data_IF_099982441688
#
_entry.id   IF_099982441688
#
_cell.length_a   1.000
_cell.length_b   1.000
_cell.length_c   1.000
_cell.angle_alpha   90.00
_cell.angle_beta   90.00
_cell.angle_gamma   90.00
#
_symmetry.space_group_name_H-M   'P 1'
#
loop_
_entity.id
_entity.type
_entity.pdbx_description
1 polymer ?
#
# COMPACT_ATOMS: atom_id res chain seq x y z
N UNK A 1 8.62 19.63 26.66
CA UNK A 1 10.16 19.30 27.04
C UNK A 1 9.71 17.64 27.22
N UNK A 2 10.39 16.94 27.10
CA UNK A 2 10.94 15.31 27.39
C UNK A 2 10.31 15.00 28.53
N UNK A 3 9.23 13.57 28.91
CA UNK A 3 9.29 13.53 30.58
C UNK A 3 10.59 12.54 30.95
N UNK A 4 10.54 13.01 32.18
CA UNK A 4 12.23 12.42 32.34
C UNK A 4 11.74 10.95 32.78
N UNK A 5 10.63 10.30 32.59
CA UNK A 5 10.18 8.82 32.71
C UNK A 5 10.32 7.94 30.95
N UNK A 6 9.79 9.10 30.31
CA UNK A 6 9.73 8.80 28.82
C UNK A 6 11.56 8.35 28.67
N UNK A 7 12.48 9.29 28.97
CA UNK A 7 13.92 9.16 29.03
C UNK A 7 14.10 7.92 29.93
N UNK A 8 14.53 7.73 30.87
CA UNK A 8 14.68 6.87 31.40
C UNK A 8 14.12 5.51 31.41
N UNK A 9 12.77 5.38 30.74
CA UNK A 9 12.61 3.68 30.09
C UNK A 9 13.08 4.15 28.83
N UNK A 10 13.71 4.67 28.05
CA UNK A 10 14.21 4.44 26.69
C UNK A 10 15.65 4.48 27.05
N UNK A 11 16.17 4.99 27.96
CA UNK A 11 17.36 4.47 28.23
C UNK A 11 17.74 3.04 28.83
N UNK A 12 16.82 2.48 29.80
CA UNK A 12 16.70 1.13 30.05
C UNK A 12 16.75 0.47 29.00
N UNK A 13 15.33 0.54 28.09
CA UNK A 13 16.07 -0.37 27.28
C UNK A 13 16.88 0.00 25.97
N UNK A 14 17.61 1.13 25.62
CA UNK A 14 18.92 0.89 25.16
C UNK A 14 19.67 0.15 25.70
N UNK A 15 19.94 0.05 26.55
CA UNK A 15 21.51 -0.79 27.66
C UNK A 15 20.33 -2.29 27.22
N UNK A 16 19.43 -2.41 27.83
CA UNK A 16 19.23 -3.88 27.61
C UNK A 16 19.24 -4.34 26.53
N UNK A 17 18.48 -3.62 25.51
CA UNK A 17 19.11 -4.04 23.65
C UNK A 17 19.90 -4.24 23.48
N UNK A 18 21.09 -3.24 23.87
CA UNK A 18 22.51 -3.76 23.53
C UNK A 18 22.76 -4.73 23.82
N UNK A 19 22.71 -5.35 25.30
CA UNK A 19 23.81 -6.31 25.51
C UNK A 19 22.88 -7.26 24.89
N UNK A 20 21.19 -7.68 24.66
CA UNK A 20 20.72 -8.50 24.37
C UNK A 20 21.08 -8.62 22.29
N UNK A 21 21.65 -7.35 21.69
CA UNK A 21 21.78 -7.46 20.49
C UNK A 21 23.62 -8.11 20.57
N UNK A 22 24.64 -7.96 21.55
CA UNK A 22 25.89 -8.83 21.29
C UNK A 22 25.68 -10.14 22.24
N UNK A 23 24.90 -10.67 22.34
CA UNK A 23 24.42 -11.89 22.85
C UNK A 23 23.67 -13.07 21.78
N UNK A 24 22.96 -11.89 20.60
CA UNK A 24 22.58 -12.81 19.44
C UNK A 24 23.55 -12.52 18.31
N UNK A 25 24.39 -11.54 18.35
CA UNK A 25 25.79 -11.69 17.85
C UNK A 25 27.12 -12.93 18.08
N UNK A 26 26.65 -13.22 19.04
CA UNK A 26 27.70 -14.30 19.83
C UNK A 26 29.05 -13.38 20.20
N UNK A 27 28.93 -11.70 20.94
CA UNK A 27 29.70 -10.98 21.04
C UNK A 27 30.28 -11.06 22.69
N UNK A 28 30.43 -12.76 22.79
CA UNK A 28 30.58 -12.43 24.10
C UNK A 28 31.53 -13.19 24.50
N UNK A 29 32.79 -12.17 24.78
CA UNK A 29 33.89 -12.83 25.47
C UNK A 29 34.15 -13.42 26.71
N UNK A 30 33.61 -12.90 27.58
CA UNK A 30 33.88 -13.35 28.66
C UNK A 30 32.58 -14.54 29.26
N UNK A 31 32.05 -15.25 28.39
CA UNK A 31 30.56 -16.14 28.83
C UNK A 31 29.64 -15.31 29.56
N UNK A 32 30.03 -13.87 30.25
CA UNK A 32 28.70 -13.44 30.85
C UNK A 32 27.10 -13.04 30.33
N UNK A 33 27.22 -13.13 28.83
CA UNK A 33 25.82 -12.90 28.23
C UNK A 33 25.42 -14.17 28.15
N UNK A 34 25.77 -15.19 28.02
CA UNK A 34 25.60 -16.32 28.08
C UNK A 34 24.58 -16.69 29.16
N UNK A 35 25.83 -16.42 30.28
CA UNK A 35 25.04 -16.68 31.90
C UNK A 35 23.84 -15.49 32.15
N UNK A 36 23.69 -14.45 31.52
CA UNK A 36 22.59 -13.28 31.97
C UNK A 36 21.46 -13.80 31.26
N UNK A 37 21.33 -14.30 29.96
CA UNK A 37 20.68 -14.65 29.04
C UNK A 37 19.69 -16.00 28.72
N UNK A 38 20.42 -17.03 29.87
CA UNK A 38 20.27 -18.27 29.86
C UNK A 38 18.86 -18.74 30.37
N UNK A 39 18.10 -19.59 29.91
CA UNK A 39 16.99 -20.17 30.33
C UNK A 39 16.27 -19.27 30.19
N UNK A 40 15.22 -19.10 31.56
CA UNK A 40 14.10 -17.92 31.91
C UNK A 40 14.87 -16.47 31.82
N UNK A 41 15.56 -16.25 32.28
CA UNK A 41 16.69 -14.79 32.54
C UNK A 41 16.56 -14.35 31.19
N UNK A 42 16.39 -15.11 30.08
CA UNK A 42 16.60 -14.12 28.63
C UNK A 42 15.33 -14.14 28.35
N UNK A 43 14.10 -14.39 28.56
CA UNK A 43 12.72 -14.21 28.69
C UNK A 43 12.23 -12.89 29.44
N UNK A 44 12.72 -12.62 30.72
CA UNK A 44 12.72 -11.59 31.50
C UNK A 44 12.95 -9.96 31.33
N UNK A 45 14.52 -10.29 30.28
CA UNK A 45 15.13 -9.29 29.90
C UNK A 45 14.79 -9.01 28.73
N UNK A 46 14.08 -9.59 27.54
CA UNK A 46 12.64 -9.38 26.54
C UNK A 46 11.58 -8.84 27.40
N UNK A 47 11.09 -9.17 27.86
CA UNK A 47 9.69 -8.77 28.66
C UNK A 47 10.32 -7.38 29.17
N UNK A 48 11.53 -7.03 30.05
CA UNK A 48 12.10 -5.71 29.98
C UNK A 48 12.26 -4.83 29.18
N UNK A 49 12.75 -5.12 28.17
CA UNK A 49 12.80 -4.60 27.17
C UNK A 49 11.61 -3.67 26.44
N UNK A 50 10.79 -4.91 26.66
CA UNK A 50 9.37 -4.58 25.45
C UNK A 50 8.79 -3.70 26.32
N UNK A 51 8.43 -3.97 27.81
CA UNK A 51 7.75 -3.15 28.80
C UNK A 51 8.48 -1.63 28.83
N UNK A 52 10.04 -2.00 29.08
CA UNK A 52 10.59 0.06 28.77
C UNK A 52 10.13 0.65 27.73
N UNK A 53 10.08 -0.37 26.27
CA UNK A 53 9.72 0.77 25.14
C UNK A 53 8.38 1.00 25.09
N UNK A 54 7.79 0.17 25.35
CA UNK A 54 6.48 0.25 25.79
C UNK A 54 5.73 1.72 26.51
N UNK A 55 6.58 1.54 27.57
CA UNK A 55 6.64 2.89 28.62
C UNK A 55 6.95 4.30 27.92
N UNK A 56 7.89 3.74 27.46
CA UNK A 56 8.73 4.84 26.79
C UNK A 56 7.71 5.82 26.04
N UNK A 57 7.17 5.29 25.18
CA UNK A 57 6.18 5.13 24.09
C UNK A 57 5.39 6.16 25.12
N UNK A 58 4.38 5.48 26.12
CA UNK A 58 3.49 5.89 26.47
C UNK A 58 3.81 7.37 27.20
N UNK A 59 4.34 7.79 27.56
CA UNK A 59 5.41 8.65 28.10
C UNK A 59 5.61 9.92 27.19
N UNK A 60 6.00 9.97 26.12
CA UNK A 60 5.63 10.45 24.81
C UNK A 60 7.38 10.63 24.45
N UNK A 61 8.03 9.59 24.49
CA UNK A 61 9.29 9.63 23.58
C UNK A 61 9.38 9.09 22.28
N UNK A 62 9.85 9.68 21.39
CA UNK A 62 10.10 9.75 19.96
C UNK A 62 10.64 8.69 19.49
N UNK A 63 11.91 8.38 20.64
CA UNK A 63 12.86 7.62 20.60
C UNK A 63 12.66 5.72 20.97
N UNK A 64 11.45 5.70 21.69
CA UNK A 64 11.04 5.05 22.27
C UNK A 64 10.15 4.08 20.63
N UNK A 65 9.15 5.33 20.06
CA UNK A 65 8.81 4.46 18.69
C UNK A 65 9.87 3.78 17.75
N UNK A 66 10.93 4.88 17.73
CA UNK A 66 12.34 4.10 16.84
C UNK A 66 12.49 3.08 16.66
N UNK A 67 12.22 1.88 18.52
CA UNK A 67 12.64 0.85 18.41
C UNK A 67 11.45 0.01 18.44
N UNK A 68 10.74 0.53 18.03
CA UNK A 68 8.99 -0.38 17.85
C UNK A 68 9.51 -1.66 16.99
N UNK A 69 10.13 -1.48 15.39
CA UNK A 69 10.78 -2.85 14.86
C UNK A 69 11.49 -3.50 15.58
N UNK A 70 12.44 -2.88 16.10
CA UNK A 70 13.27 -4.11 17.34
C UNK A 70 12.17 -4.68 18.51
N UNK A 71 11.51 -4.14 19.02
CA UNK A 71 10.16 -4.53 20.14
C UNK A 71 9.53 -5.46 19.45
N UNK A 72 9.38 -5.44 17.62
CA UNK A 72 8.52 -6.62 16.81
C UNK A 72 9.29 -8.04 16.48
N UNK A 73 11.00 -7.49 16.40
CA UNK A 73 11.70 -8.80 16.45
C UNK A 73 12.14 -9.64 17.47
N UNK A 74 12.09 -8.67 19.02
CA UNK A 74 12.39 -9.88 19.96
C UNK A 74 10.69 -9.90 20.09
N UNK A 75 9.52 -9.32 20.24
CA UNK A 75 8.43 -10.24 20.07
C UNK A 75 8.29 -11.87 19.27
N UNK A 76 8.76 -12.07 18.15
CA UNK A 76 9.06 -13.15 17.23
C UNK A 76 9.96 -13.79 18.02
N UNK A 77 11.53 -13.19 18.98
CA UNK A 77 12.70 -14.23 18.86
C UNK A 77 12.00 -15.07 20.77
N UNK A 78 11.43 -13.86 21.16
CA UNK A 78 10.66 -14.11 22.50
C UNK A 78 9.47 -14.29 23.08
N UNK A 79 8.56 -15.30 22.46
CA UNK A 79 6.72 -15.40 22.38
C UNK A 79 6.08 -15.18 23.88
N UNK A 80 7.05 -15.60 24.79
CA UNK A 80 6.72 -15.23 26.13
C UNK A 80 5.69 -13.54 26.61
N UNK A 81 6.59 -12.56 25.44
CA UNK A 81 6.36 -11.49 25.87
C UNK A 81 4.99 -10.81 25.41
N UNK A 82 4.16 -11.65 24.62
CA UNK A 82 3.04 -10.89 23.75
C UNK A 82 1.50 -11.16 24.86
N UNK A 83 1.37 -11.36 25.68
CA UNK A 83 1.17 -11.05 26.89
C UNK A 83 1.09 -9.81 27.28
N UNK A 84 2.18 -9.78 27.86
CA UNK A 84 2.50 -8.12 28.49
C UNK A 84 1.94 -6.81 27.51
N UNK A 85 1.93 -7.23 26.06
CA UNK A 85 2.03 -6.25 25.16
C UNK A 85 0.13 -5.66 25.04
N UNK A 86 0.19 -6.53 25.18
CA UNK A 86 -1.88 -6.26 25.08
C UNK A 86 -2.43 -5.45 26.28
N UNK A 87 -2.02 -5.19 27.53
CA UNK A 87 -2.15 -4.01 28.38
C UNK A 87 -1.80 -2.81 28.34
N UNK A 88 -0.47 -3.10 27.59
CA UNK A 88 0.08 -1.95 27.57
C UNK A 88 0.24 -1.29 26.44
N UNK A 89 0.07 -1.75 25.18
CA UNK A 89 -0.94 -1.38 24.13
C UNK A 89 -1.66 -0.17 24.15
N UNK A 90 -2.84 -0.82 25.32
CA UNK A 90 -4.35 0.24 25.33
C UNK A 90 -3.79 1.57 26.25
N UNK A 91 -2.65 1.54 27.29
CA UNK A 91 -2.18 2.48 27.74
C UNK A 91 -1.10 3.77 26.85
N UNK A 92 -1.07 3.54 25.71
CA UNK A 92 -0.03 4.50 24.47
C UNK A 92 -1.13 5.25 23.85
N UNK A 93 -1.58 6.20 23.68
CA UNK A 93 -2.11 7.35 22.75
C UNK A 93 -1.86 6.55 21.48
N UNK A 94 -2.66 6.22 20.52
CA UNK A 94 -3.15 5.53 19.30
C UNK A 94 -2.07 6.50 18.19
N UNK A 95 -1.95 7.59 18.10
CA UNK A 95 -1.16 8.88 17.73
C UNK A 95 -0.12 8.67 17.67
N UNK A 96 0.56 8.21 18.76
CA UNK A 96 1.86 7.67 18.97
C UNK A 96 2.53 6.84 17.90
N UNK A 97 2.07 5.69 17.56
CA UNK A 97 2.21 4.76 16.65
C UNK A 97 2.22 4.80 14.59
N UNK A 98 2.22 6.56 14.62
CA UNK A 98 2.11 6.99 13.31
C UNK A 98 3.34 6.89 12.45
N UNK A 99 4.66 6.85 13.02
CA UNK A 99 5.69 6.88 12.36
C UNK A 99 6.27 5.33 12.32
N UNK A 100 5.55 4.15 12.27
CA UNK A 100 5.25 2.45 12.86
C UNK A 100 4.49 2.25 12.13
N UNK A 101 3.71 3.11 11.25
CA UNK A 101 2.39 2.27 10.52
C UNK A 101 2.71 1.60 9.55
N UNK A 102 3.66 1.58 9.05
CA UNK A 102 4.36 0.66 7.70
C UNK A 102 4.62 -0.55 8.51
N UNK A 103 5.34 -0.37 9.29
CA UNK A 103 6.11 -1.61 10.53
C UNK A 103 4.69 -2.42 10.78
N UNK A 104 3.27 -1.83 11.71
CA UNK A 104 2.29 -2.57 12.12
C UNK A 104 1.56 -3.13 10.87
N UNK A 105 1.56 -2.62 9.53
CA UNK A 105 0.68 -2.98 8.70
C UNK A 105 1.22 -4.11 8.38
N UNK A 106 2.84 -4.27 8.16
CA UNK A 106 3.27 -5.35 7.48
C UNK A 106 3.70 -6.69 8.17
N UNK A 107 2.93 -6.25 9.85
CA UNK A 107 2.92 -7.53 10.11
C UNK A 107 1.42 -8.03 10.87
N UNK A 108 0.72 -7.76 10.30
CA UNK A 108 -0.83 -7.83 10.32
C UNK A 108 -1.34 -9.67 10.17
N UNK A 109 -0.30 -10.20 9.45
CA UNK A 109 -0.19 -11.51 8.61
C UNK A 109 0.37 -12.14 10.48
N UNK A 110 0.90 -11.96 11.50
CA UNK A 110 1.42 -12.54 12.66
C UNK A 110 0.68 -12.45 13.58
N UNK A 111 0.82 -13.30 14.61
CA UNK A 111 0.10 -13.41 16.10
C UNK A 111 0.28 -12.14 16.71
N UNK A 112 1.14 -11.76 16.89
CA UNK A 112 0.97 -10.11 17.46
C UNK A 112 -0.36 -8.93 17.06
N UNK A 113 -0.31 -9.26 15.68
CA UNK A 113 -1.39 -8.35 14.88
C UNK A 113 -2.69 -8.45 15.63
N UNK A 114 -3.11 -9.18 16.32
CA UNK A 114 -4.13 -9.85 17.21
C UNK A 114 -4.20 -8.87 18.79
N UNK A 115 -3.03 -8.68 19.20
CA UNK A 115 -3.10 -7.60 20.19
C UNK A 115 -2.76 -5.96 19.54
N UNK A 116 -2.22 -5.78 18.65
CA UNK A 116 -2.43 -4.47 17.81
C UNK A 116 -3.57 -4.13 17.44
N UNK A 117 -4.58 -5.20 17.46
CA UNK A 117 -5.82 -4.90 16.20
C UNK A 117 -6.87 -3.67 17.51
N UNK A 118 -6.66 -3.50 18.72
CA UNK A 118 -7.35 -2.72 19.55
C UNK A 118 -7.00 -1.05 19.13
N UNK A 119 -5.58 -0.85 18.64
CA UNK A 119 -4.76 0.34 18.33
C UNK A 119 -4.60 0.65 16.71
N UNK A 120 -4.81 -0.43 16.00
CA UNK A 120 -5.30 -0.20 14.72
C UNK A 120 -6.84 0.35 14.36
N UNK A 121 -7.90 -0.12 15.17
CA UNK A 121 -8.87 0.11 14.97
C UNK A 121 -9.48 1.24 15.52
N UNK A 122 -8.75 1.38 16.52
CA UNK A 122 -8.62 2.99 16.61
C UNK A 122 -8.33 4.44 15.88
N UNK A 123 -6.75 3.84 14.99
CA UNK A 123 -6.12 4.72 14.32
C UNK A 123 -7.24 4.74 12.76
N UNK A 124 -7.87 3.77 12.45
CA UNK A 124 -8.47 3.82 11.11
C UNK A 124 -9.87 4.50 11.46
N UNK A 125 -10.46 3.93 12.78
CA UNK A 125 -11.62 5.44 13.17
C UNK A 125 -11.35 6.97 13.46
N UNK A 126 -10.17 7.03 13.94
CA UNK A 126 -9.77 8.56 14.50
C UNK A 126 -9.33 9.45 13.24
N UNK A 127 -8.56 8.37 12.48
CA UNK A 127 -7.34 9.37 11.43
C UNK A 127 -7.17 8.28 10.44
N UNK A 128 -8.21 7.54 10.22
CA UNK A 128 -8.01 6.70 8.55
C UNK A 128 -7.31 7.06 7.58
N UNK A 129 -6.87 8.28 7.19
CA UNK A 129 -6.20 8.80 6.58
C UNK A 129 -4.65 8.86 6.36
N UNK A 130 -4.00 8.07 8.06
CA UNK A 130 -2.98 7.99 8.47
C UNK A 130 -2.53 7.04 8.18
N UNK A 131 -3.49 5.91 7.88
CA UNK A 131 -3.26 4.31 7.59
C UNK A 131 -3.43 4.09 6.60
N UNK A 132 -4.40 4.55 5.78
CA UNK A 132 -4.83 4.00 4.50
C UNK A 132 -3.74 3.61 3.60
N UNK A 133 -2.56 4.65 3.59
CA UNK A 133 -1.69 4.31 2.73
C UNK A 133 -0.53 3.40 2.96
N UNK A 134 0.20 2.68 4.09
CA UNK A 134 0.49 1.76 4.55
C UNK A 134 -0.25 0.67 4.73
N UNK A 135 -1.19 0.74 4.82
CA UNK A 135 -1.95 -0.48 4.80
C UNK A 135 -2.82 -0.59 3.58
N UNK A 136 -2.78 -0.40 2.37
CA UNK A 136 -3.07 -0.29 0.96
C UNK A 136 -1.63 -1.41 1.03
N UNK A 137 -0.52 -0.70 0.70
CA UNK A 137 0.83 -1.57 0.55
C UNK A 137 0.97 -3.24 0.93
N UNK A 138 0.80 -2.73 2.23
CA UNK A 138 0.58 -4.46 2.30
C UNK A 138 0.15 -5.32 2.13
N UNK A 139 -1.42 -4.64 2.12
CA UNK A 139 -2.55 -5.97 1.60
C UNK A 139 -2.07 -6.57 0.55
N UNK A 140 -1.58 -5.92 -0.35
CA UNK A 140 -1.64 -6.36 -1.96
C UNK A 140 -0.63 -8.08 -1.46
N UNK A 141 -0.15 -8.21 -0.53
CA UNK A 141 0.96 -9.49 -0.47
C UNK A 141 0.12 -10.26 1.34
N UNK A 142 -0.63 -9.23 1.87
CA UNK A 142 -1.02 -10.10 3.18
C UNK A 142 -2.39 -10.86 2.49
N UNK A 143 -3.03 -10.61 1.70
CA UNK A 143 -4.30 -11.17 1.59
C UNK A 143 -3.64 -12.85 0.94
N UNK A 144 -2.93 -12.91 0.08
CA UNK A 144 -2.46 -14.46 0.12
C UNK A 144 -1.72 -15.06 1.22
N UNK A 145 -0.83 -14.38 2.08
CA UNK A 145 -0.22 -14.87 3.04
C UNK A 145 -0.92 -15.56 4.74
N UNK A 146 -1.39 -14.77 5.10
CA UNK A 146 -2.53 -15.32 5.75
C UNK A 146 -3.76 -16.86 5.90
N UNK A 147 -3.29 -17.46 7.22
CA UNK A 147 -3.81 -18.63 7.25
C UNK A 147 -5.04 -18.33 8.45
N UNK A 148 -4.84 -17.94 9.47
CA UNK A 148 -5.64 -17.55 10.42
C UNK A 148 -7.23 -17.46 10.33
N UNK A 149 -8.19 -17.60 9.85
CA UNK A 149 -9.48 -17.22 10.15
C UNK A 149 -9.90 -15.69 10.57
N UNK A 150 -9.40 -15.48 11.94
CA UNK A 150 -9.25 -14.56 12.49
C UNK A 150 -8.33 -13.08 12.08
N UNK A 151 -6.99 -13.51 12.08
CA UNK A 151 -6.67 -12.67 11.13
C UNK A 151 -7.16 -12.01 9.82
N UNK A 152 -7.18 -13.19 8.93
CA UNK A 152 -8.01 -12.92 8.29
C UNK A 152 -9.15 -11.82 8.14
N UNK A 153 -10.50 -12.46 9.17
CA UNK A 153 -11.83 -11.43 9.01
C UNK A 153 -11.51 -9.97 9.67
N UNK A 154 -10.30 -10.26 10.64
CA UNK A 154 -10.03 -8.82 11.16
C UNK A 154 -9.26 -7.71 9.62
N UNK A 155 -8.52 -8.54 9.13
CA UNK A 155 -8.23 -7.66 7.73
C UNK A 155 -8.72 -6.99 7.24
N UNK A 156 -10.17 -7.83 6.53
CA UNK A 156 -11.63 -7.49 6.06
C UNK A 156 -12.10 -6.32 6.63
N UNK A 157 -12.16 -6.43 7.85
CA UNK A 157 -12.76 -5.42 9.01
C UNK A 157 -12.39 -4.24 8.62
N UNK A 158 -10.99 -4.01 8.60
CA UNK A 158 -10.06 -2.67 8.56
C UNK A 158 -10.36 -2.72 7.12
N UNK A 159 -10.08 -3.22 5.86
CA UNK A 159 -10.74 -3.20 4.83
C UNK A 159 -11.80 -2.64 4.81
N UNK A 160 -12.70 -2.79 4.67
CA UNK A 160 -14.26 -2.07 5.12
C UNK A 160 -14.12 -0.93 5.33
N UNK A 161 -13.72 -0.56 7.04
CA UNK A 161 -13.71 0.50 7.30
C UNK A 161 -12.98 1.39 6.67
N UNK A 162 -11.72 1.28 5.80
CA UNK A 162 -11.09 2.05 5.69
C UNK A 162 -11.91 2.76 4.30
N UNK A 163 -12.43 1.73 3.47
CA UNK A 163 -13.41 2.18 2.60
C UNK A 163 -14.31 2.58 2.79
N UNK A 164 -15.11 3.07 3.97
CA UNK A 164 -16.17 4.07 4.42
C UNK A 164 -15.23 4.80 4.60
N UNK A 165 -14.05 4.99 5.73
CA UNK A 165 -13.54 6.41 6.02
C UNK A 165 -13.48 7.40 4.81
N UNK A 166 -12.50 6.43 3.63
CA UNK A 166 -11.54 6.79 2.94
C UNK A 166 -11.96 6.67 1.65
N UNK A 167 -13.42 6.96 0.72
CA UNK A 167 -14.06 6.81 0.08
C UNK A 167 -13.45 7.31 -1.24
N UNK A 168 -11.98 8.60 -1.36
CA UNK A 168 -11.84 8.97 -2.32
C UNK A 168 -10.55 8.80 -2.82
N UNK A 169 -9.74 7.42 -1.83
CA UNK A 169 -8.62 7.66 -1.74
C UNK A 169 -8.08 6.74 -2.99
N UNK A 170 -9.02 5.65 -3.52
CA UNK A 170 -9.11 4.81 -4.88
C UNK A 170 -9.06 5.53 -5.55
N UNK A 171 -9.84 6.37 -5.92
CA UNK A 171 -9.87 6.96 -7.16
C UNK A 171 -8.82 7.80 -7.51
N UNK A 172 -8.39 8.40 -5.74
CA UNK A 172 -7.42 9.31 -6.21
C UNK A 172 -5.97 8.39 -6.41
N UNK A 173 -5.68 7.37 -6.20
CA UNK A 173 -4.61 6.62 -5.96
C UNK A 173 -4.77 6.22 -7.64
N UNK A 174 -5.72 5.95 -8.30
CA UNK A 174 -6.26 5.25 -9.81
C UNK A 174 -5.77 6.87 -10.88
N UNK A 175 -6.38 8.35 -10.07
CA UNK A 175 -6.18 9.04 -11.59
C UNK A 175 -4.63 9.36 -10.96
N UNK A 176 -4.21 9.34 -9.91
CA UNK A 176 -2.17 9.55 -9.84
C UNK A 176 -1.40 8.52 -10.80
N UNK A 177 -2.08 7.18 -10.51
CA UNK A 177 -1.83 6.25 -11.96
C UNK A 177 -1.78 6.43 -13.33
N UNK A 178 -2.71 7.05 -13.55
CA UNK A 178 -3.13 7.56 -15.14
C UNK A 178 -1.68 8.44 -15.46
N UNK A 179 -1.10 9.86 -14.65
CA UNK A 179 -0.36 10.15 -14.82
C UNK A 179 1.21 9.83 -15.22
N UNK A 180 1.26 7.97 -15.04
CA UNK A 180 2.65 7.47 -14.83
C UNK A 180 2.31 5.90 -15.98
N UNK A 181 1.90 6.67 -16.95
CA UNK A 181 1.11 5.14 -17.50
C UNK A 181 2.27 4.61 -18.51
N UNK A 182 3.58 5.80 -19.37
CA UNK A 182 4.71 5.13 -19.88
C UNK A 182 5.47 4.01 -18.64
N UNK A 183 6.03 4.71 -17.61
CA UNK A 183 6.34 3.67 -16.25
C UNK A 183 5.87 2.57 -16.01
N UNK A 184 4.13 2.46 -16.16
CA UNK A 184 3.99 0.89 -15.80
C UNK A 184 4.24 0.40 -16.92
N UNK A 185 4.12 0.71 -17.99
CA UNK A 185 4.72 -0.02 -19.62
C UNK A 185 5.74 -0.53 -19.52
N UNK A 186 6.63 0.17 -19.23
CA UNK A 186 8.10 0.16 -18.53
C UNK A 186 8.31 -0.91 -17.66
N UNK A 187 7.88 -0.85 -16.70
CA UNK A 187 8.03 -1.79 -15.67
C UNK A 187 7.47 -3.15 -16.04
N UNK A 188 6.35 -3.37 -16.90
CA UNK A 188 5.18 -4.45 -16.99
C UNK A 188 6.13 -5.19 -17.68
N UNK A 189 6.79 -4.04 -18.94
CA UNK A 189 7.85 -5.17 -20.19
C UNK A 189 8.84 -5.81 -19.65
N UNK A 190 9.67 -4.79 -18.49
CA UNK A 190 10.67 -5.94 -17.40
C UNK A 190 10.25 -7.29 -16.84
N UNK A 191 9.05 -7.24 -16.06
CA UNK A 191 8.57 -8.50 -15.17
C UNK A 191 7.99 -9.22 -16.64
N UNK A 192 7.66 -8.92 -17.68
CA UNK A 192 7.36 -9.78 -18.30
C UNK A 192 8.42 -10.83 -19.06
N UNK A 193 9.12 -9.69 -19.58
CA UNK A 193 10.79 -10.49 -19.60
C UNK A 193 11.36 -11.49 -18.43
N UNK A 194 10.86 -11.21 -17.20
CA UNK A 194 11.52 -11.82 -16.58
C UNK A 194 10.51 -13.57 -16.53
N UNK A 195 9.39 -13.40 -16.59
CA UNK A 195 9.04 -14.62 -17.12
C UNK A 195 9.28 -15.37 -17.94
N UNK A 196 9.47 -14.56 -19.12
CA UNK A 196 9.65 -15.28 -20.74
C UNK A 196 11.34 -16.21 -20.72
N UNK A 197 12.30 -15.51 -19.56
CA UNK A 197 13.24 -16.04 -19.51
C UNK A 197 13.72 -17.19 -18.89
N UNK A 198 12.68 -17.64 -18.52
CA UNK A 198 12.66 -19.27 -18.60
C UNK A 198 12.33 -20.35 -19.53
N UNK A 199 13.27 -21.32 -19.80
CA UNK A 199 13.25 -22.15 -20.85
C UNK A 199 11.69 -22.06 -21.35
N UNK A 200 11.64 -22.27 -22.29
CA UNK A 200 10.14 -22.15 -23.31
C UNK A 200 9.35 -23.33 -22.62
N UNK A 201 9.92 -24.25 -22.15
CA UNK A 201 9.44 -25.61 -22.30
C UNK A 201 8.95 -25.72 -20.31
N UNK A 202 9.31 -25.02 -19.99
CA UNK A 202 9.25 -24.63 -18.22
C UNK A 202 8.52 -23.36 -17.89
N UNK A 203 8.06 -22.18 -19.21
CA UNK A 203 7.55 -21.34 -19.05
C UNK A 203 5.89 -21.40 -18.07
N UNK A 204 5.54 -20.61 -17.18
CA UNK A 204 4.49 -20.69 -16.12
C UNK A 204 3.89 -19.91 -16.55
N UNK A 205 3.00 -20.44 -17.88
CA UNK A 205 1.73 -20.04 -18.59
C UNK A 205 0.81 -19.34 -18.22
N UNK A 206 0.21 -19.98 -16.33
CA UNK A 206 -0.62 -19.30 -15.60
C UNK A 206 -0.09 -17.82 -15.14
N UNK A 207 0.75 -18.34 -14.73
CA UNK A 207 1.72 -16.25 -14.19
C UNK A 207 2.17 -15.59 -15.04
N UNK A 208 2.51 -16.09 -16.60
CA UNK A 208 2.23 -15.17 -17.94
C UNK A 208 0.84 -14.47 -18.84
N UNK A 209 -0.79 -15.21 -17.69
CA UNK A 209 -1.49 -15.33 -18.32
C UNK A 209 -2.28 -14.38 -17.03
N UNK A 210 -2.00 -14.38 -15.76
CA UNK A 210 -2.44 -13.32 -14.74
C UNK A 210 -1.41 -12.05 -15.10
N UNK A 211 -0.07 -12.21 -15.07
CA UNK A 211 0.64 -11.21 -15.91
C UNK A 211 -0.23 -10.28 -16.99
N UNK A 212 -0.82 -10.91 -17.99
CA UNK A 212 -1.48 -9.97 -18.48
C UNK A 212 -2.79 -9.37 -18.34
N UNK A 213 -3.46 -9.84 -17.67
CA UNK A 213 -4.52 -9.80 -17.09
C UNK A 213 -4.31 -8.52 -16.05
N UNK A 214 -3.21 -8.00 -15.43
CA UNK A 214 -2.68 -7.09 -14.83
C UNK A 214 -2.74 -6.60 -15.64
N UNK A 215 -1.75 -6.30 -17.09
CA UNK A 215 -1.77 -5.43 -17.64
C UNK A 215 -3.20 -5.24 -18.24
N UNK A 216 -3.94 -5.20 -18.78
CA UNK A 216 -4.92 -4.96 -19.50
C UNK A 216 -5.79 -4.43 -18.41
N UNK A 217 -6.09 -5.05 -16.87
CA UNK A 217 -6.60 -3.70 -16.04
C UNK A 217 -5.74 -2.45 -16.02
N UNK A 218 -4.79 -2.32 -16.00
CA UNK A 218 -4.05 -1.24 -15.78
C UNK A 218 -4.08 -0.17 -16.67
N UNK A 219 -4.50 -1.32 -18.03
CA UNK A 219 -4.50 0.02 -19.44
C UNK A 219 -5.42 0.24 -19.57
N UNK A 220 -6.85 -0.88 -19.45
CA UNK A 220 -7.97 -0.75 -20.17
C UNK A 220 -9.14 -1.25 -18.87
N UNK A 221 -8.80 -0.81 -17.40
CA UNK A 221 -9.89 -0.49 -16.58
C UNK A 221 -10.58 0.60 -16.31
N UNK A 222 -10.78 1.21 -16.59
CA UNK A 222 -10.76 2.37 -17.03
C UNK A 222 -12.19 2.53 -18.04
N UNK A 223 -12.13 1.52 -18.74
CA UNK A 223 -13.07 0.81 -20.31
C UNK A 223 -14.01 0.05 -19.76
N UNK A 224 -13.77 -1.55 -18.85
CA UNK A 224 -14.46 -2.42 -18.42
C UNK A 224 -15.50 -2.06 -17.13
N UNK A 225 -15.87 -0.85 -17.11
CA UNK A 225 -16.53 -0.22 -16.28
C UNK A 225 -17.60 0.46 -17.51
N UNK A 226 -17.33 0.49 -18.53
CA UNK A 226 -18.13 1.01 -19.67
C UNK A 226 -18.54 0.56 -20.80
N UNK A 227 -17.97 -1.50 -21.09
CA UNK A 227 -18.68 -1.79 -21.85
C UNK A 227 -20.01 -3.10 -21.68
N UNK A 228 -20.48 -2.55 -20.22
CA UNK A 228 -21.87 -2.78 -20.09
C UNK A 228 -22.99 -2.02 -20.69
N UNK A 229 -22.30 -0.49 -21.06
CA UNK A 229 -23.13 0.29 -21.26
C UNK A 229 -22.92 0.56 -23.02
N UNK A 230 -23.40 -0.30 -24.17
CA UNK A 230 -23.11 0.49 -25.46
C UNK A 230 -21.77 0.67 -26.45
N UNK A 231 -21.16 0.11 -27.12
CA UNK A 231 -20.36 -0.01 -28.64
C UNK A 231 -21.09 1.89 -29.04
N UNK A 232 -20.24 2.68 -29.42
CA UNK A 232 -19.79 3.09 -30.87
C UNK A 232 -20.84 4.51 -30.77
N UNK A 233 -21.34 5.02 -30.09
CA UNK A 233 -21.49 6.66 -30.22
C UNK A 233 -21.36 7.43 -29.27
N UNK A 234 -20.20 7.38 -28.84
CA UNK A 234 -19.26 8.70 -28.36
C UNK A 234 -18.55 9.38 -29.18
N UNK A 235 -18.17 9.44 -30.49
CA UNK A 235 -17.26 10.28 -31.16
C UNK A 235 -18.30 10.40 -32.14
N UNK A 236 -18.51 11.96 -32.37
CA UNK A 236 -19.41 12.76 -32.63
C UNK A 236 -20.68 13.57 -32.06
N UNK A 237 -20.59 14.39 -30.91
CA UNK A 237 -21.13 15.62 -30.21
C UNK A 237 -21.20 16.55 -29.84
N UNK A 238 -20.26 16.77 -30.59
CA UNK A 238 -20.05 18.61 -30.24
C UNK A 238 -21.14 19.05 -31.21
N UNK A 239 -22.01 19.42 -30.62
CA UNK A 239 -23.28 20.73 -30.98
C UNK A 239 -24.22 20.24 -30.12
N UNK A 240 -25.00 21.44 -29.14
CA UNK A 240 -26.38 21.49 -29.06
C UNK A 240 -26.45 21.24 -27.48
N UNK A 241 -26.62 22.14 -26.67
CA UNK A 241 -27.29 22.85 -25.54
C UNK A 241 -28.33 21.77 -25.72
N UNK A 242 -28.74 21.08 -24.15
CA UNK A 242 -29.19 20.47 -23.75
C UNK A 242 -29.38 20.52 -22.13
N UNK A 243 -30.13 21.31 -21.05
CA UNK A 243 -29.90 20.97 -20.03
C UNK A 243 -30.68 19.90 -19.64
N UNK A 244 -30.50 18.72 -19.07
CA UNK A 244 -30.60 17.67 -18.02
C UNK A 244 -30.12 16.78 -17.96
N UNK A 245 -28.77 17.19 -17.41
CA UNK A 245 -27.50 15.69 -17.61
C UNK A 245 -28.33 15.00 -15.95
N UNK A 246 -28.41 13.92 -16.04
CA UNK A 246 -28.39 12.92 -14.91
C UNK A 246 -27.13 13.04 -14.10
N UNK A 247 -27.07 13.71 -13.20
CA UNK A 247 -26.58 13.51 -11.49
C UNK A 247 -25.54 12.61 -11.75
N UNK A 248 -26.26 11.35 -11.54
CA UNK A 248 -25.28 10.21 -11.36
C UNK A 248 -24.17 9.76 -12.83
N UNK A 249 -24.16 10.55 -13.81
CA UNK A 249 -23.05 10.50 -14.93
C UNK A 249 -21.83 11.60 -14.85
N UNK A 250 -22.25 12.59 -14.16
CA UNK A 250 -20.88 13.42 -13.65
C UNK A 250 -20.44 13.03 -13.03
N UNK A 251 -20.40 12.09 -12.13
CA UNK A 251 -19.30 11.92 -10.47
C UNK A 251 -18.38 10.78 -10.80
N UNK A 252 -18.40 10.61 -12.16
CA UNK A 252 -17.02 9.38 -12.72
C UNK A 252 -16.53 10.09 -13.05
N UNK A 253 -15.03 9.43 -13.02
CA UNK A 253 -13.90 10.05 -13.71
C UNK A 253 -13.65 9.68 -15.15
N UNK A 254 -14.00 10.60 -16.31
CA UNK A 254 -14.18 10.65 -18.15
C UNK A 254 -12.88 10.10 -18.55
N UNK A 255 -12.74 9.22 -19.13
CA UNK A 255 -11.39 8.87 -20.21
C UNK A 255 -10.89 10.21 -20.64
N UNK A 256 -9.49 9.96 -20.34
CA UNK A 256 -8.94 11.54 -21.04
C UNK A 256 -8.52 11.02 -22.95
N UNK A 257 -7.91 12.20 -23.23
CA UNK A 257 -7.77 11.96 -25.12
C UNK A 257 -6.19 11.21 -24.59
N UNK A 258 -5.36 11.58 -23.95
CA UNK A 258 -4.19 10.78 -23.87
C UNK A 258 -4.38 9.13 -23.50
N UNK A 259 -5.37 8.96 -22.51
CA UNK A 259 -5.65 7.03 -22.77
C UNK A 259 -6.20 6.60 -23.99
N UNK A 260 -7.51 7.87 -24.81
CA UNK A 260 -7.66 6.77 -25.62
C UNK A 260 -6.17 6.86 -27.03
N UNK A 261 -5.54 7.86 -27.32
CA UNK A 261 -4.37 7.88 -27.82
C UNK A 261 -3.48 6.32 -27.53
N UNK A 262 -3.38 6.17 -26.15
CA UNK A 262 -2.12 5.39 -25.54
C UNK A 262 -3.01 4.17 -25.74
N UNK A 263 -4.16 3.53 -25.79
CA UNK A 263 -5.46 2.68 -25.90
C UNK A 263 -5.03 1.77 -27.42
N UNK A 264 -5.05 3.27 -28.12
CA UNK A 264 -4.33 3.00 -29.26
C UNK A 264 -3.69 2.78 -30.14
N UNK A 265 -2.42 3.07 -29.70
CA UNK A 265 -1.22 2.77 -30.12
C UNK A 265 -0.46 1.63 -29.45
N UNK A 266 -1.37 0.73 -28.27
CA UNK A 266 -1.17 -0.09 -27.92
C UNK A 266 -1.95 -1.35 -28.71
N UNK A 267 -3.46 -1.29 -28.46
CA UNK A 267 -4.04 -2.28 -28.96
C UNK A 267 -4.08 -3.37 -29.98
N UNK A 268 -3.76 -2.59 -31.22
CA UNK A 268 -2.93 -3.72 -32.13
C UNK A 268 -1.77 -4.10 -32.02
N UNK A 269 -0.96 -3.90 -31.83
CA UNK A 269 0.35 -4.58 -31.88
C UNK A 269 0.29 -5.68 -30.57
N UNK A 270 -0.30 -5.15 -29.27
CA UNK A 270 -0.52 -5.98 -28.28
C UNK A 270 -1.17 -7.47 -28.53
N UNK A 271 -2.63 -7.35 -29.46
CA UNK A 271 -3.20 -8.39 -30.11
C UNK A 271 -2.14 -9.17 -31.02
N UNK A 272 -1.76 -8.66 -31.36
CA UNK A 272 -1.00 -9.37 -32.51
C UNK A 272 0.21 -9.97 -31.86
N UNK A 273 0.77 -9.47 -30.44
CA UNK A 273 2.07 -10.12 -30.18
C UNK A 273 1.15 -11.27 -29.44
N UNK A 274 0.05 -11.16 -28.46
CA UNK A 274 -0.77 -12.03 -27.34
C UNK A 274 -1.55 -12.97 -27.68
N UNK A 275 -2.34 -11.86 -28.46
CA UNK A 275 -3.99 -12.56 -29.43
C UNK A 275 -4.84 -12.34 -28.24
N UNK A 276 -5.89 -12.20 -28.75
CA UNK A 276 -7.54 -11.50 -27.82
C UNK A 276 -6.96 -11.75 -26.46
N UNK A 277 -6.73 -13.33 -25.99
CA UNK A 277 -6.90 -13.17 -24.54
C UNK A 277 -5.71 -14.37 -24.44
N UNK A 278 -4.44 -13.85 -25.07
CA UNK A 278 -3.46 -14.83 -24.66
C UNK A 278 -2.83 -16.23 -25.34
N UNK A 279 -3.97 -16.30 -26.04
CA UNK A 279 -3.67 -17.46 -26.83
C UNK A 279 -2.28 -17.84 -27.81
N UNK A 280 -1.28 -16.64 -27.57
CA UNK A 280 -0.13 -16.57 -28.45
C UNK A 280 0.89 -17.01 -27.17
N UNK A 281 1.02 -16.99 -26.34
CA UNK A 281 1.67 -16.66 -25.38
C UNK A 281 2.79 -18.12 -25.08
N UNK A 282 2.32 -19.22 -25.57
CA UNK A 282 2.82 -20.65 -25.37
C UNK A 282 4.25 -20.43 -26.69
N UNK A 283 3.59 -19.99 -27.79
CA UNK A 283 4.70 -19.59 -29.15
C UNK A 283 5.27 -18.53 -29.17
N UNK A 284 5.58 -17.28 -28.46
CA UNK A 284 5.86 -16.25 -28.45
C UNK A 284 7.50 -16.42 -28.36
N UNK A 285 8.39 -15.62 -29.50
CA UNK A 285 9.45 -15.21 -29.68
C UNK A 285 10.09 -14.12 -29.07
N UNK A 286 11.13 -14.33 -27.98
CA UNK A 286 11.48 -13.47 -27.02
C UNK A 286 12.07 -12.18 -28.04
N UNK A 287 12.48 -12.49 -29.41
CA UNK A 287 13.07 -11.34 -30.03
C UNK A 287 12.23 -10.79 -30.38
N UNK A 288 11.14 -11.10 -31.37
CA UNK A 288 9.77 -10.31 -31.71
C UNK A 288 8.64 -9.74 -30.65
N UNK A 289 9.10 -10.04 -29.76
CA UNK A 289 8.45 -9.74 -28.27
C UNK A 289 9.37 -8.66 -27.66
N UNK A 290 10.82 -8.22 -28.10
CA UNK A 290 11.49 -7.41 -27.52
C UNK A 290 11.16 -5.88 -28.61
N UNK A 291 11.07 -6.68 -29.79
CA UNK A 291 11.09 -5.31 -31.18
C UNK A 291 9.63 -4.68 -30.96
N UNK A 292 8.76 -5.47 -30.59
CA UNK A 292 6.99 -4.87 -30.45
C UNK A 292 6.75 -4.50 -29.49
N UNK A 293 7.43 -4.45 -28.09
CA UNK A 293 6.97 -4.06 -26.88
C UNK A 293 8.23 -2.45 -26.81
N UNK A 294 9.38 -2.44 -27.67
CA UNK A 294 10.58 -1.08 -27.82
C UNK A 294 9.59 -0.18 -28.67
N UNK A 295 8.96 -1.10 -29.86
CA UNK A 295 7.93 -0.12 -30.69
C UNK A 295 6.79 0.57 -29.90
N UNK A 296 6.26 0.05 -29.32
CA UNK A 296 5.38 0.56 -28.61
C UNK A 296 5.73 1.59 -27.33
N UNK A 297 6.80 1.33 -26.77
CA UNK A 297 7.39 2.19 -25.63
C UNK A 297 7.73 3.68 -26.25
N UNK A 298 8.76 3.40 -27.81
CA UNK A 298 8.57 4.73 -28.41
C UNK A 298 7.41 5.34 -28.73
N UNK A 299 6.31 4.56 -28.95
CA UNK A 299 5.00 5.77 -29.86
C UNK A 299 4.16 6.03 -28.39
N UNK A 300 4.35 5.58 -27.09
CA UNK A 300 3.87 6.20 -25.65
C UNK A 300 4.55 7.35 -25.35
N UNK A 301 6.23 7.39 -25.75
CA UNK A 301 6.75 8.56 -25.25
C UNK A 301 6.35 9.35 -26.13
N UNK A 302 6.19 9.33 -27.42
CA UNK A 302 5.80 10.47 -28.59
C UNK A 302 4.36 11.44 -28.07
N UNK A 303 3.35 10.20 -27.37
CA UNK A 303 2.15 10.65 -27.19
C UNK A 303 2.29 11.64 -25.72
N UNK A 304 3.19 11.61 -25.03
CA UNK A 304 3.47 11.79 -23.55
C UNK A 304 4.40 13.17 -23.43
N UNK A 305 4.90 13.66 -24.46
CA UNK A 305 6.03 14.90 -24.49
C UNK A 305 4.84 16.04 -24.48
N UNK A 306 3.81 16.38 -24.42
CA UNK A 306 3.21 17.77 -24.23
C UNK A 306 2.64 17.33 -22.58
N UNK A 307 3.36 17.87 -21.84
CA UNK A 307 2.62 17.73 -20.08
C UNK A 307 1.78 18.93 -19.92
N UNK A 308 1.29 19.73 -20.56
CA UNK A 308 1.53 20.96 -20.34
C UNK A 308 -0.08 21.20 -19.68
N UNK A 309 -1.03 20.11 -20.16
CA UNK A 309 -2.22 20.15 -19.33
C UNK A 309 -2.81 18.73 -18.36
N UNK A 310 -2.65 19.10 -17.49
CA UNK A 310 -2.97 17.66 -16.63
C UNK A 310 -4.60 17.19 -16.69
N UNK A 311 -5.58 17.56 -17.34
CA UNK A 311 -6.91 16.95 -18.04
C UNK A 311 -6.60 16.44 -18.43
N UNK A 312 -5.73 16.82 -19.92
CA UNK A 312 -5.51 15.53 -20.98
C UNK A 312 -5.08 13.84 -20.16
N UNK A 313 -4.87 13.96 -19.05
CA UNK A 313 -4.12 12.66 -18.29
C UNK A 313 -5.26 12.42 -17.37
N UNK A 314 -5.67 13.46 -16.73
CA UNK A 314 -6.60 12.83 -15.99
C UNK A 314 -7.94 14.01 -15.66
N UNK A 315 -8.57 13.45 -15.79
CA UNK A 315 -10.16 14.20 -15.66
C UNK A 315 -10.17 14.67 -14.10
N UNK A 316 -10.04 13.39 -13.17
CA UNK A 316 -10.53 13.61 -12.29
C UNK A 316 -9.96 14.74 -10.87
N UNK A 317 -8.33 14.75 -11.26
CA UNK A 317 -7.75 16.58 -10.54
C UNK A 317 -8.95 17.90 -10.78
N UNK A 318 -9.25 17.75 -11.94
CA UNK A 318 -10.05 19.09 -12.41
C UNK A 318 -11.40 19.68 -12.23
N UNK A 319 -12.15 18.34 -12.84
CA UNK A 319 -13.53 18.22 -12.26
C UNK A 319 -14.08 17.35 -11.54
N UNK A 320 -14.01 16.50 -11.34
CA UNK A 320 -14.52 15.01 -10.99
C UNK A 320 -14.21 15.29 -9.07
N UNK A 321 -12.74 15.69 -9.18
CA UNK A 321 -12.41 15.78 -7.50
C UNK A 321 -13.25 17.06 -6.88
N UNK A 322 -13.62 17.97 -7.61
CA UNK A 322 -14.00 19.57 -7.42
C UNK A 322 -15.65 19.41 -6.94
N UNK A 323 -16.15 18.51 -8.03
CA UNK A 323 -17.57 18.38 -8.05
C UNK A 323 -18.06 17.07 -6.50
N UNK A 324 -17.56 16.45 -6.63
CA UNK A 324 -17.49 15.26 -5.71
C UNK A 324 -17.30 15.81 -4.07
N UNK A 325 -16.42 16.75 -3.85
CA UNK A 325 -15.70 17.62 -2.59
C UNK A 325 -17.25 18.64 -2.77
N UNK A 326 -18.16 19.49 -3.53
CA UNK A 326 -18.89 20.63 -3.45
C UNK A 326 -20.06 19.44 -3.34
N UNK A 327 -20.80 18.34 -3.70
CA UNK A 327 -21.65 17.83 -3.30
C UNK A 327 -21.73 16.73 -2.20
N UNK A 328 -20.88 16.17 -1.62
CA UNK A 328 -20.71 15.57 -0.34
C UNK A 328 -19.83 16.44 0.77
N UNK A 329 -21.26 17.18 1.15
CA UNK A 329 -21.37 18.41 2.27
C UNK A 329 -20.62 17.94 3.92
N UNK A 330 -19.83 18.34 3.71
CA UNK A 330 -18.95 18.81 5.23
C UNK A 330 -18.77 17.72 6.27
N UNK A 331 -19.00 16.45 5.95
CA UNK A 331 -18.31 15.47 6.78
C UNK A 331 -16.96 15.18 6.50
N UNK A 332 -15.89 15.46 7.36
CA UNK A 332 -14.47 14.79 7.56
C UNK A 332 -14.15 13.53 7.04
N UNK A 333 -14.95 12.68 6.51
CA UNK A 333 -15.40 11.43 5.93
C UNK A 333 -14.99 11.47 4.45
N UNK A 334 -15.44 12.59 3.84
CA UNK A 334 -15.32 12.71 2.67
C UNK A 334 -14.39 13.94 2.12
N UNK A 335 -13.48 14.36 3.29
CA UNK A 335 -12.33 15.19 3.02
C UNK A 335 -11.05 14.22 2.72
N UNK A 336 -10.17 14.67 1.54
CA UNK A 336 -9.12 13.83 0.64
C UNK A 336 -7.88 14.87 1.51
N UNK A 337 -7.60 14.22 2.49
CA UNK A 337 -6.00 15.14 3.19
C UNK A 337 -4.59 14.81 2.02
N UNK A 338 -3.86 15.83 2.33
CA UNK A 338 -2.41 15.73 1.89
C UNK A 338 -1.59 14.59 2.48
N UNK A 339 -0.94 13.45 1.58
CA UNK A 339 -0.78 12.04 2.49
C UNK A 339 0.66 12.61 3.20
N UNK A 340 1.47 12.03 4.15
CA UNK A 340 2.42 12.19 5.02
C UNK A 340 2.56 13.47 5.45
N UNK A 341 1.50 13.61 6.30
CA UNK A 341 1.60 15.19 7.08
C UNK A 341 1.23 14.19 8.68
N UNK A 342 1.11 13.20 9.39
CA UNK A 342 0.99 12.58 10.33
C UNK A 342 2.25 11.75 10.91
N UNK A 343 2.69 12.29 11.81
CA UNK A 343 3.93 12.15 12.53
C UNK A 343 3.87 11.94 14.24
N UNK A 344 4.56 10.98 15.01
CA UNK A 344 4.51 10.77 16.01
C UNK A 344 4.57 11.94 16.90
N UNK A 345 5.37 12.85 16.25
CA UNK A 345 6.03 13.96 17.54
C UNK A 345 5.05 15.01 17.95
N UNK A 346 3.93 15.21 17.63
CA UNK A 346 2.67 16.01 17.99
C UNK A 346 1.11 15.45 17.90
N UNK A 347 1.04 14.99 18.86
CA UNK A 347 -1.08 14.85 18.59
C UNK A 347 -1.62 15.89 17.42
N UNK A 348 -2.06 14.92 16.39
CA UNK A 348 -2.91 16.05 15.33
C UNK A 348 -4.69 16.36 16.20
N UNK A 349 -4.47 17.70 16.42
CA UNK A 349 -6.06 18.31 16.93
C UNK A 349 -6.75 18.17 15.30
N UNK A 350 -7.93 17.01 15.29
CA UNK A 350 -8.48 17.38 14.01
C UNK A 350 -9.99 18.19 14.34
#
# INVERSE_FOLDING_TARGET
>A
KENILSRDYNELASICDDYLRRFENNEDENNLLTNLFNGDHGNKIAELIVKSVLLSMKYGSNEGIKRFSRLLQIVDLYPKTMDLIADKLQEIPCWMFFDCLYQITAYLDKPIALKLYSVIEQIVKLYSQSIVYPYKLSYETLQYSIQDPILKQNLELIQQELNHYTPLVNEFIEALNQLNSQQQFDTWSKELFHLLTSDSNTRDINKLQEHLIKFKQILFSDIINLDETNDEQLILSNTQDNNDIDDNTLLKPKITSIRILFKNAVKKEFNDLFGKNGELLSTISLGDTRLILGNISLKLKNIIQDKTNINNYSTWFSSTFRQQNRILDKSSIHELEIPGQYTSKKKIIN
#
